data_IF_778010065630
#
_entry.id   IF_778010065630
#
_cell.length_a   1.000
_cell.length_b   1.000
_cell.length_c   1.000
_cell.angle_alpha   90.00
_cell.angle_beta   90.00
_cell.angle_gamma   90.00
#
_symmetry.space_group_name_H-M   'P 1'
#
loop_
_entity.id
_entity.type
_entity.pdbx_description
1 polymer ?
#
# COMPACT_ATOMS: atom_id res chain seq x y z
N UNK A 1 -5.08 -1.75 -11.61
CA UNK A 1 -4.54 -0.75 -10.76
C UNK A 1 -3.88 0.86 -11.12
N UNK A 2 -3.95 1.92 -11.12
CA UNK A 2 -3.02 2.69 -11.25
C UNK A 2 -2.99 3.66 -10.50
N UNK A 3 -1.60 4.51 -10.13
CA UNK A 3 -1.18 5.78 -9.20
C UNK A 3 -0.89 6.65 -9.95
N UNK A 4 -1.48 7.77 -9.05
CA UNK A 4 -1.35 8.99 -9.72
C UNK A 4 -1.07 10.09 -8.32
N UNK A 5 -0.15 10.50 -8.52
CA UNK A 5 -0.11 11.48 -7.21
C UNK A 5 0.49 13.22 -7.43
N UNK A 6 0.35 13.43 -6.81
CA UNK A 6 0.63 15.44 -6.53
C UNK A 6 1.72 15.33 -5.52
N UNK A 7 3.03 16.16 -6.03
CA UNK A 7 3.94 16.17 -5.09
C UNK A 7 3.92 17.77 -5.07
N UNK A 8 4.14 17.92 -3.63
CA UNK A 8 4.71 19.19 -2.89
C UNK A 8 6.06 19.25 -2.02
N UNK A 9 6.37 19.77 -1.81
CA UNK A 9 7.83 20.28 -1.57
C UNK A 9 7.95 21.52 -0.14
N UNK A 10 8.62 20.89 0.71
CA UNK A 10 8.40 22.30 1.65
C UNK A 10 9.33 22.03 2.60
N UNK A 11 10.35 23.01 3.57
CA UNK A 11 11.47 22.90 4.36
C UNK A 11 11.90 21.62 4.24
N UNK A 12 12.70 21.05 2.95
CA UNK A 12 13.26 19.94 2.58
C UNK A 12 12.84 18.47 2.90
N UNK A 13 11.19 18.81 2.71
CA UNK A 13 10.94 17.16 3.21
C UNK A 13 9.74 17.27 1.61
N UNK A 14 9.82 16.21 0.77
CA UNK A 14 8.63 15.88 -0.11
C UNK A 14 7.31 14.65 0.28
N UNK A 15 6.85 15.77 -0.12
CA UNK A 15 5.03 14.70 0.48
C UNK A 15 4.37 15.08 -0.99
N UNK A 16 4.51 13.65 -1.28
CA UNK A 16 3.44 12.94 -2.16
C UNK A 16 1.76 12.54 -2.20
N UNK A 17 0.95 13.43 -2.13
CA UNK A 17 -0.56 12.93 -2.23
C UNK A 17 -0.91 12.03 -3.63
N UNK A 18 -0.88 10.72 -2.65
CA UNK A 18 -1.41 9.45 -3.76
C UNK A 18 -2.67 9.17 -3.94
N UNK A 19 -3.09 9.08 -5.27
CA UNK A 19 -4.38 8.32 -5.81
C UNK A 19 -3.97 7.16 -6.12
N UNK A 20 -4.91 6.19 -5.47
CA UNK A 20 -4.50 4.45 -6.09
C UNK A 20 -6.07 3.99 -6.66
N UNK A 21 -6.03 4.18 -7.49
CA UNK A 21 -7.37 3.53 -8.44
C UNK A 21 -7.18 2.21 -8.43
N UNK A 22 -8.06 1.58 -7.63
CA UNK A 22 -8.31 0.44 -7.64
C UNK A 22 -8.92 -1.09 -8.81
N UNK A 23 -8.95 -2.06 -9.47
CA UNK A 23 -9.48 -2.82 -10.21
C UNK A 23 -11.02 -2.90 -9.42
N UNK A 24 -11.67 -3.88 -10.31
CA UNK A 24 -13.30 -4.24 -9.98
C UNK A 24 -13.28 -4.85 -8.24
N UNK A 25 -13.18 -4.20 -7.46
CA UNK A 25 -13.33 -4.07 -5.92
C UNK A 25 -12.61 -5.04 -5.01
N UNK A 26 -11.39 -4.37 -4.76
CA UNK A 26 -10.60 -5.72 -4.30
C UNK A 26 -11.05 -5.25 -2.85
N UNK A 27 -10.78 -6.75 -1.84
CA UNK A 27 -10.71 -6.58 -0.51
C UNK A 27 -9.67 -6.41 0.03
N UNK A 28 -8.35 -6.10 -0.45
CA UNK A 28 -7.19 -5.72 -0.29
C UNK A 28 -5.90 -5.27 -1.78
N UNK A 29 -5.34 -4.31 -0.99
CA UNK A 29 -4.08 -3.66 -1.68
C UNK A 29 -2.91 -3.41 -0.49
N UNK A 30 -1.66 -3.85 -1.62
CA UNK A 30 -0.34 -3.98 -1.04
C UNK A 30 0.20 -2.17 -1.88
N UNK A 31 1.15 -1.53 -1.06
CA UNK A 31 2.22 -0.71 -1.98
C UNK A 31 3.53 -1.53 -1.49
N UNK A 32 3.99 -1.94 -2.08
CA UNK A 32 5.15 -2.11 -2.29
C UNK A 32 6.36 -1.48 -2.70
N UNK A 33 7.28 -1.16 -1.98
CA UNK A 33 8.32 -0.20 -1.98
C UNK A 33 9.87 -0.20 -2.41
N UNK A 34 9.94 0.23 -3.69
CA UNK A 34 11.35 -0.68 -3.71
C UNK A 34 12.18 0.37 -3.97
N UNK A 35 12.30 1.46 -4.10
CA UNK A 35 13.32 2.86 -4.06
C UNK A 35 12.63 4.27 -2.84
N UNK A 36 12.79 4.01 -1.83
CA UNK A 36 12.63 5.78 -1.04
C UNK A 36 13.84 5.52 -0.19
N UNK A 37 13.94 6.64 0.60
CA UNK A 37 14.33 7.44 1.82
C UNK A 37 14.17 6.31 3.39
N UNK A 38 15.25 6.02 4.05
CA UNK A 38 14.73 4.80 5.47
C UNK A 38 13.99 5.76 6.28
N UNK A 39 13.55 7.14 6.01
CA UNK A 39 12.59 7.90 6.93
C UNK A 39 10.74 7.72 6.24
N UNK A 40 10.80 7.38 5.34
CA UNK A 40 9.64 7.25 4.63
C UNK A 40 8.27 6.79 5.50
N UNK A 41 7.51 8.07 5.51
CA UNK A 41 5.82 7.97 6.07
C UNK A 41 5.10 7.93 5.37
N UNK A 42 3.44 7.04 5.97
CA UNK A 42 2.86 7.25 5.23
C UNK A 42 1.53 7.87 6.39
N UNK A 43 0.40 8.78 5.78
CA UNK A 43 -0.51 9.40 6.34
C UNK A 43 -1.70 9.08 5.81
N UNK A 44 -2.89 8.20 6.10
CA UNK A 44 -4.23 7.92 5.94
C UNK A 44 -4.95 8.21 6.90
N UNK A 45 -5.89 8.60 6.73
CA UNK A 45 -7.09 9.25 7.43
C UNK A 45 -6.30 10.11 8.75
N UNK A 46 -5.13 10.94 8.51
CA UNK A 46 -4.83 11.82 9.34
C UNK A 46 -3.94 11.52 10.60
N UNK A 47 -4.23 10.17 10.05
CA UNK A 47 -2.80 9.25 11.08
C UNK A 47 -1.66 9.11 10.22
N UNK A 48 -0.48 9.45 10.24
CA UNK A 48 0.71 9.26 10.22
C UNK A 48 1.97 7.90 10.76
N UNK A 49 2.21 7.33 9.67
CA UNK A 49 3.29 6.20 10.63
C UNK A 49 4.41 5.73 9.21
N UNK A 50 5.41 5.34 9.98
CA UNK A 50 6.77 4.76 9.03
C UNK A 50 5.86 3.99 8.14
N UNK A 51 6.61 3.80 7.27
CA UNK A 51 6.49 2.46 6.08
C UNK A 51 7.35 1.64 6.46
N UNK A 52 6.85 0.14 6.74
CA UNK A 52 7.79 -0.57 7.70
C UNK A 52 8.08 -1.79 6.40
N UNK A 53 9.19 -2.65 6.65
CA UNK A 53 10.02 -3.31 6.15
C UNK A 53 9.11 -4.97 6.23
N UNK A 54 8.73 -5.48 5.35
CA UNK A 54 7.87 -6.86 5.60
C UNK A 54 9.12 -8.19 5.79
N UNK A 55 9.07 -8.69 7.02
CA UNK A 55 9.59 -9.87 7.23
C UNK A 55 9.54 -12.00 6.62
N UNK A 56 8.46 -11.50 5.46
CA UNK A 56 8.00 -13.06 5.13
C UNK A 56 7.85 -13.10 3.71
N UNK A 57 7.42 -13.61 3.29
CA UNK A 57 6.97 -14.24 2.31
C UNK A 57 8.27 -13.82 0.73
N UNK A 58 7.69 -13.51 -0.40
CA UNK A 58 8.24 -13.05 -1.34
C UNK A 58 8.54 -11.40 -1.34
N UNK A 59 8.57 -10.98 -0.38
CA UNK A 59 8.58 -9.80 0.04
C UNK A 59 8.96 -9.05 1.31
N UNK A 60 10.27 -9.96 1.88
CA UNK A 60 11.23 -9.70 2.90
C UNK A 60 11.91 -8.97 1.77
N UNK A 61 12.48 -8.25 3.43
CA UNK A 61 13.25 -7.36 3.20
C UNK A 61 12.81 -5.77 2.17
N UNK A 62 11.42 -5.83 1.86
CA UNK A 62 10.45 -4.88 1.30
C UNK A 62 9.97 -4.13 1.94
N UNK A 63 9.83 -2.59 1.77
CA UNK A 63 9.20 -1.92 2.05
C UNK A 63 7.61 -1.74 1.79
N UNK A 64 6.65 -2.42 2.92
CA UNK A 64 5.17 -2.67 2.48
C UNK A 64 4.31 -1.68 3.34
N UNK A 65 3.44 -1.22 2.30
CA UNK A 65 2.23 -0.73 3.37
C UNK A 65 0.97 -1.62 2.97
N UNK A 66 0.44 -2.43 4.02
CA UNK A 66 -0.89 -3.37 3.24
C UNK A 66 -2.24 -2.56 3.57
N UNK A 67 -3.08 -2.58 2.85
CA UNK A 67 -4.81 -2.34 3.51
C UNK A 67 -5.42 -3.59 3.33
N UNK A 68 -6.69 -3.77 3.95
CA UNK A 68 -7.49 -4.76 4.16
C UNK A 68 -8.58 -4.49 4.28
N UNK A 69 -9.45 -4.91 3.96
CA UNK A 69 -11.14 -4.66 4.03
C UNK A 69 -11.42 -3.43 3.58
N UNK A 70 -10.82 -3.16 2.04
CA UNK A 70 -11.27 -2.19 0.80
C UNK A 70 -12.51 -2.49 -0.18
N UNK A 71 -12.99 -2.94 0.36
CA UNK A 71 -14.08 -3.61 -0.45
C UNK A 71 -15.02 -2.73 -0.50
N UNK A 72 -15.59 -1.97 -1.55
CA UNK A 72 -16.73 -0.92 -2.22
C UNK A 72 -15.67 0.29 -2.37
N UNK A 73 -14.56 0.37 -2.40
CA UNK A 73 -13.11 1.48 -2.06
C UNK A 73 -12.90 1.26 -3.64
N UNK A 74 -13.30 2.31 -4.57
CA UNK A 74 -12.36 2.17 -5.95
C UNK A 74 -10.91 2.79 -6.34
N UNK A 75 -11.18 4.47 -5.19
CA UNK A 75 -9.84 4.30 -4.91
C UNK A 75 -9.06 4.28 -3.57
N UNK A 76 -8.02 4.55 -3.01
CA UNK A 76 -7.69 4.59 -1.90
C UNK A 76 -6.65 6.34 -1.76
N UNK A 77 -6.66 6.72 -1.28
CA UNK A 77 -6.09 8.34 -0.88
C UNK A 77 -5.17 8.59 0.38
N UNK A 78 -4.12 8.10 0.11
CA UNK A 78 -2.84 8.58 1.45
C UNK A 78 -1.59 9.52 0.96
N UNK A 79 -1.03 9.62 1.77
CA UNK A 79 0.30 10.86 1.73
C UNK A 79 1.33 9.98 1.83
N UNK A 80 2.54 10.24 1.17
CA UNK A 80 3.90 9.48 1.24
C UNK A 80 4.44 10.91 1.29
N UNK A 81 4.63 10.70 2.56
CA UNK A 81 6.64 11.82 3.10
C UNK A 81 7.50 11.63 3.18
N UNK A 82 8.62 11.86 2.84
CA UNK A 82 10.14 11.41 2.95
C UNK A 82 11.13 12.82 3.04
N UNK A 83 11.84 13.42 3.52
CA UNK A 83 13.11 14.09 3.71
C UNK A 83 13.70 14.06 2.38
N UNK A 84 14.13 15.05 1.90
CA UNK A 84 14.72 15.20 0.75
C UNK A 84 13.60 15.35 -0.75
N UNK A 85 14.31 14.87 -1.54
CA UNK A 85 13.55 15.06 -2.88
C UNK A 85 13.97 13.52 -3.60
N UNK A 86 14.75 12.54 -2.73
CA UNK A 86 14.50 11.19 -3.46
C UNK A 86 13.69 10.95 -4.49
N UNK A 87 13.76 9.76 -5.31
CA UNK A 87 12.18 9.04 -5.89
C UNK A 87 11.90 8.05 -5.21
N UNK A 88 10.70 7.73 -5.12
CA UNK A 88 10.04 6.73 -4.56
C UNK A 88 9.47 6.16 -5.49
N UNK A 89 9.95 4.74 -5.75
CA UNK A 89 9.21 3.94 -7.02
C UNK A 89 9.12 2.14 -5.94
N UNK A 90 8.22 1.62 -6.96
CA UNK A 90 7.38 0.65 -6.57
C UNK A 90 6.39 -0.06 -7.22
N UNK A 91 5.80 -0.73 -6.57
CA UNK A 91 4.40 -1.56 -7.45
C UNK A 91 3.00 -1.39 -6.44
N UNK A 92 1.73 -1.65 -7.05
CA UNK A 92 0.50 -2.01 -5.83
C UNK A 92 0.47 -3.25 -6.23
N UNK A 93 -0.38 -4.21 -5.20
CA UNK A 93 -0.60 -4.99 -5.96
C UNK A 93 -2.31 -5.35 -5.04
N UNK A 94 -3.31 -5.27 -6.34
CA UNK A 94 -4.65 -5.64 -5.30
C UNK A 94 -5.10 -6.65 -5.76
N UNK A 95 -6.26 -6.76 -4.58
CA UNK A 95 -6.43 -8.35 -5.30
C UNK A 95 -7.97 -8.68 -4.46
N UNK A 96 -8.43 -10.01 -4.83
CA UNK A 96 -9.45 -10.64 -3.64
C UNK A 96 -8.98 -11.88 -2.67
N UNK A 97 -9.70 -11.29 -1.83
CA UNK A 97 -9.46 -12.52 -1.25
C UNK A 97 -10.72 -13.41 -0.53
N UNK A 98 -10.61 -14.43 -0.55
CA UNK A 98 -12.17 -15.46 -0.12
C UNK A 98 -12.40 -15.55 1.25
N UNK A 99 -12.24 -13.81 1.79
CA UNK A 99 -12.72 -13.98 3.23
C UNK A 99 -14.18 -14.49 3.61
N UNK A 100 -14.23 -14.49 4.55
CA UNK A 100 -15.49 -15.18 5.15
C UNK A 100 -16.62 -14.15 5.51
N UNK A 101 -17.84 -14.11 5.28
CA UNK A 101 -18.81 -12.73 5.02
C UNK A 101 -19.18 -12.16 6.37
N UNK A 102 -17.59 -11.92 7.46
CA UNK A 102 -18.38 -11.24 8.24
C UNK A 102 -16.88 -10.73 8.89
N UNK A 103 -16.36 -8.90 8.90
CA UNK A 103 -15.40 -8.47 9.04
C UNK A 103 -15.78 -7.15 9.89
N UNK A 104 -15.43 -7.36 11.18
CA UNK A 104 -16.00 -6.62 12.30
C UNK A 104 -14.74 -5.82 13.25
N UNK A 105 -13.45 -6.18 12.48
CA UNK A 105 -12.17 -5.66 13.17
C UNK A 105 -11.05 -5.60 12.02
N UNK A 106 -10.44 -3.46 12.78
CA UNK A 106 -9.04 -3.80 11.94
C UNK A 106 -8.31 -4.64 12.27
N UNK A 107 -7.17 -5.25 12.13
CA UNK A 107 -6.22 -5.93 12.23
C UNK A 107 -4.65 -5.75 11.61
N UNK A 108 -4.35 -4.63 12.41
CA UNK A 108 -2.92 -4.44 12.56
C UNK A 108 -1.85 -6.08 13.10
N UNK A 109 -1.95 -6.81 12.06
CA UNK A 109 -1.83 -8.31 12.19
C UNK A 109 -0.01 -8.02 12.47
N UNK A 110 0.11 -8.51 13.49
CA UNK A 110 1.19 -8.98 14.22
C UNK A 110 1.84 -9.67 12.97
N UNK A 111 2.90 -9.82 12.41
CA UNK A 111 3.48 -10.30 11.66
C UNK A 111 2.65 -11.39 11.05
N UNK A 112 1.84 -11.56 10.82
CA UNK A 112 0.46 -12.97 10.82
C UNK A 112 -0.45 -12.40 9.20
N UNK A 113 0.39 -12.17 8.02
CA UNK A 113 -0.73 -12.75 6.84
C UNK A 113 -0.67 -13.62 6.71
N UNK A 114 -1.88 -14.79 7.24
CA UNK A 114 -2.22 -15.88 7.16
C UNK A 114 -2.17 -15.88 5.59
N UNK A 115 -1.34 -16.99 4.86
CA UNK A 115 -1.80 -17.04 3.44
C UNK A 115 -2.95 -18.22 3.16
N UNK A 116 -4.06 -18.10 2.69
CA UNK A 116 -5.06 -18.86 2.53
C UNK A 116 -4.53 -19.92 1.94
N UNK A 117 -4.47 -21.16 2.17
CA UNK A 117 -4.18 -22.59 1.18
C UNK A 117 -5.10 -22.29 0.32
N UNK A 118 -5.06 -22.14 -1.30
CA UNK A 118 -5.55 -22.74 -2.45
C UNK A 118 -7.32 -23.05 -2.52
N UNK A 119 -8.07 -22.37 -2.87
CA UNK A 119 -8.82 -22.69 -3.72
C UNK A 119 -10.15 -21.49 -3.70
N UNK A 120 -10.15 -21.08 -4.58
CA UNK A 120 -11.06 -19.75 -5.03
C UNK A 120 -10.26 -18.45 -6.49
N UNK A 121 -11.73 -17.93 -6.76
CA UNK A 121 -11.33 -17.30 -7.69
C UNK A 121 -10.69 -15.87 -7.78
N UNK A 122 -9.34 -16.05 -7.98
CA UNK A 122 -7.64 -15.06 -7.51
C UNK A 122 -7.44 -14.28 -8.91
N UNK A 123 -7.85 -12.89 -8.72
CA UNK A 123 -7.53 -11.99 -9.72
C UNK A 123 -6.46 -11.18 -8.99
N UNK A 124 -5.29 -10.98 -9.34
CA UNK A 124 -4.34 -10.33 -8.95
C UNK A 124 -4.13 -9.36 -9.66
N UNK A 125 -3.72 -8.13 -9.69
CA UNK A 125 -3.63 -6.70 -10.42
C UNK A 125 -2.69 -5.74 -9.92
N UNK A 126 -1.63 -5.94 -10.83
CA UNK A 126 -0.09 -5.35 -10.28
C UNK A 126 -0.27 -3.30 -11.47
N UNK A 127 0.44 -2.73 -10.89
CA UNK A 127 0.69 -1.36 -11.69
C UNK A 127 1.78 -0.91 -10.89
N UNK A 128 3.11 -0.59 -11.44
CA UNK A 128 4.32 0.19 -11.51
C UNK A 128 3.87 1.63 -11.09
N UNK A 129 4.59 1.97 -10.21
CA UNK A 129 4.74 4.03 -9.89
C UNK A 129 5.89 3.85 -9.98
N UNK A 130 6.49 5.25 -9.87
CA UNK A 130 7.41 6.04 -9.96
C UNK A 130 7.59 7.55 -9.50
N UNK A 131 7.74 8.14 -8.73
CA UNK A 131 7.11 9.57 -7.64
C UNK A 131 8.82 10.18 -7.49
N UNK A 132 8.78 11.38 -8.48
CA UNK A 132 9.57 12.12 -8.81
C UNK A 132 9.51 13.63 -8.21
#
# INVERSE_FOLDING_TARGET
PSVTAVKTSAAGQATYALSIALPTNPDWFSLVVTEARDDLQFELGGVQRPVMTNRWGSLKGQRVLQMNGIQGQPAIELKLTQSGNQPIAGYVVAGHYGLPKILSSFSQGRGETAVPNRTGDHTLSYAPFNLE
#
